data_IF_445809119155
#
_entry.id   IF_445809119155
#
_cell.length_a   1.000
_cell.length_b   1.000
_cell.length_c   1.000
_cell.angle_alpha   90.00
_cell.angle_beta   90.00
_cell.angle_gamma   90.00
#
_symmetry.space_group_name_H-M   'P 1'
#
loop_
_entity.id
_entity.type
_entity.pdbx_description
1 polymer ?
#
# COMPACT_ATOMS: atom_id res chain seq x y z
N UNK A 1 -47.92 -19.39 -26.34
CA UNK A 1 -47.03 -18.48 -26.36
C UNK A 1 -46.46 -18.18 -24.65
N UNK A 2 -45.75 -18.94 -24.04
CA UNK A 2 -45.22 -19.15 -22.67
C UNK A 2 -45.10 -18.56 -22.04
N UNK A 3 -45.66 -17.75 -21.11
CA UNK A 3 -45.18 -16.24 -20.42
C UNK A 3 -43.96 -16.80 -19.19
N UNK A 4 -42.77 -17.54 -20.06
CA UNK A 4 -41.81 -17.96 -19.41
C UNK A 4 -40.74 -17.15 -20.20
N UNK A 5 -40.69 -16.50 -21.20
CA UNK A 5 -39.44 -15.82 -21.75
C UNK A 5 -38.72 -14.26 -21.33
N UNK A 6 -40.11 -14.08 -20.50
CA UNK A 6 -39.34 -12.56 -20.09
C UNK A 6 -39.44 -12.29 -18.73
N UNK A 7 -38.80 -13.41 -18.24
CA UNK A 7 -37.98 -13.13 -16.49
C UNK A 7 -36.87 -13.39 -17.04
N UNK A 8 -36.42 -13.34 -17.92
CA UNK A 8 -34.45 -13.35 -18.23
C UNK A 8 -34.05 -12.01 -18.71
N UNK A 9 -35.09 -10.94 -19.28
CA UNK A 9 -34.41 -9.76 -19.39
C UNK A 9 -34.50 -9.02 -18.07
N UNK A 10 -34.83 -8.65 -16.99
CA UNK A 10 -34.99 -8.37 -16.16
C UNK A 10 -33.82 -8.56 -14.58
N UNK A 11 -32.97 -10.46 -14.77
CA UNK A 11 -32.06 -10.17 -13.73
C UNK A 11 -30.48 -9.40 -14.59
N UNK A 12 -30.66 -8.65 -15.97
CA UNK A 12 -29.14 -8.09 -16.49
C UNK A 12 -29.37 -6.41 -15.77
N UNK A 13 -29.75 -5.89 -15.66
CA UNK A 13 -30.07 -4.54 -15.31
C UNK A 13 -29.45 -3.92 -13.99
N UNK A 14 -29.44 -5.28 -12.96
CA UNK A 14 -29.46 -4.94 -11.72
C UNK A 14 -28.11 -5.22 -11.13
N UNK A 15 -27.19 -5.82 -11.90
CA UNK A 15 -25.87 -6.36 -12.09
C UNK A 15 -24.74 -5.19 -11.88
N UNK A 16 -24.77 -4.30 -12.61
CA UNK A 16 -23.84 -2.95 -12.84
C UNK A 16 -24.25 -2.01 -12.23
N UNK A 17 -24.50 -1.38 -11.01
CA UNK A 17 -24.65 -0.07 -10.43
C UNK A 17 -23.48 0.24 -9.38
N UNK A 18 -23.18 -1.01 -8.67
CA UNK A 18 -22.64 -1.10 -7.49
C UNK A 18 -21.17 -1.24 -7.42
N UNK A 19 -20.54 -1.10 -8.75
CA UNK A 19 -19.32 -1.07 -9.53
C UNK A 19 -18.70 0.35 -9.68
N UNK A 20 -19.04 1.31 -8.81
CA UNK A 20 -17.93 2.34 -8.60
C UNK A 20 -18.15 3.00 -6.95
N UNK A 21 -16.70 3.11 -6.40
CA UNK A 21 -16.63 3.59 -4.92
C UNK A 21 -16.27 3.40 -4.22
N UNK A 22 -14.15 3.60 -4.58
CA UNK A 22 -13.25 3.75 -3.29
C UNK A 22 -13.02 2.21 -2.51
N UNK A 23 -11.54 1.87 -2.98
CA UNK A 23 -10.84 2.06 -2.04
C UNK A 23 -10.21 0.06 -2.65
N UNK A 24 -10.06 -0.18 -3.72
CA UNK A 24 -8.71 -0.85 -3.99
C UNK A 24 -7.29 -0.89 -3.19
N UNK A 25 -7.37 -0.81 -1.84
CA UNK A 25 -6.21 -0.66 -1.09
C UNK A 25 -6.03 -2.07 0.12
N UNK A 26 -7.17 -2.85 -0.20
CA UNK A 26 -6.80 -3.99 1.04
C UNK A 26 -6.59 -5.26 0.46
N UNK A 27 -6.48 -5.77 -0.77
CA UNK A 27 -5.93 -7.09 -1.19
C UNK A 27 -4.59 -7.35 -1.28
N UNK A 28 -3.56 -7.23 -1.26
CA UNK A 28 -2.51 -8.07 -1.13
C UNK A 28 -1.35 -7.81 -0.44
N UNK A 29 -0.85 -8.67 0.45
CA UNK A 29 -0.63 -10.04 0.58
C UNK A 29 -0.83 -10.79 1.93
N UNK A 30 -1.45 -11.78 1.76
CA UNK A 30 -1.69 -12.76 3.21
C UNK A 30 -0.30 -13.84 3.23
N UNK A 31 0.04 -14.28 4.14
CA UNK A 31 1.40 -14.82 4.60
C UNK A 31 1.83 -13.90 5.01
N UNK A 32 2.11 -13.37 6.50
CA UNK A 32 2.62 -14.43 7.25
C UNK A 32 2.58 -14.61 8.90
N UNK A 33 1.92 -15.91 9.05
CA UNK A 33 1.76 -16.18 10.32
C UNK A 33 3.08 -16.66 10.91
N UNK A 34 4.23 -15.94 11.35
CA UNK A 34 4.80 -16.33 12.40
C UNK A 34 5.72 -15.12 12.63
N UNK A 35 5.78 -14.08 13.01
CA UNK A 35 6.45 -13.12 13.67
C UNK A 35 5.22 -12.47 14.85
N UNK A 36 5.55 -12.90 16.21
CA UNK A 36 5.80 -12.68 17.45
C UNK A 36 4.76 -10.76 17.33
N UNK A 37 4.12 -10.56 18.16
CA UNK A 37 3.13 -9.08 18.23
C UNK A 37 4.55 -8.30 18.65
N UNK A 38 5.68 -8.14 18.80
CA UNK A 38 6.89 -7.15 19.04
C UNK A 38 7.22 -6.93 17.75
N UNK A 39 7.53 -8.25 16.34
CA UNK A 39 7.99 -7.58 14.82
C UNK A 39 6.83 -6.55 14.81
N UNK A 40 5.55 -6.52 14.41
CA UNK A 40 4.70 -5.43 14.16
C UNK A 40 4.52 -4.34 14.60
N UNK A 41 5.02 -4.31 16.37
CA UNK A 41 4.61 -3.06 17.17
C UNK A 41 6.53 -1.94 16.53
N UNK A 42 7.42 -2.84 16.16
CA UNK A 42 8.87 -2.52 15.68
C UNK A 42 8.60 -1.71 14.59
N UNK A 43 8.07 -2.64 13.84
CA UNK A 43 8.11 -2.43 12.14
C UNK A 43 6.89 -0.87 11.85
N UNK A 44 5.71 -0.83 13.05
CA UNK A 44 5.30 0.06 12.95
C UNK A 44 5.46 1.46 13.27
N UNK A 45 6.53 1.46 14.07
CA UNK A 45 7.00 2.95 14.79
C UNK A 45 8.19 2.76 14.11
N UNK A 46 8.92 2.25 13.41
CA UNK A 46 10.06 2.42 12.41
C UNK A 46 8.96 2.87 11.24
N UNK A 47 8.46 2.61 10.63
CA UNK A 47 7.15 3.53 9.71
C UNK A 47 7.09 4.74 10.25
N UNK A 48 6.60 4.88 11.03
CA UNK A 48 5.94 6.10 11.73
C UNK A 48 7.08 7.46 11.81
N UNK A 49 8.40 6.59 12.28
CA UNK A 49 9.26 7.26 12.30
C UNK A 49 9.89 8.39 10.99
N UNK A 50 9.85 7.24 10.13
CA UNK A 50 10.83 7.56 9.12
C UNK A 50 9.74 8.30 8.13
N UNK A 51 8.47 8.34 8.24
CA UNK A 51 7.29 8.99 7.64
C UNK A 51 7.43 10.72 8.35
N UNK A 52 7.89 10.89 9.80
CA UNK A 52 8.32 12.04 10.31
C UNK A 52 9.37 12.38 9.68
N UNK A 53 10.51 11.93 9.69
CA UNK A 53 11.68 12.20 9.37
C UNK A 53 11.66 12.97 7.46
N UNK A 54 10.92 12.35 6.83
CA UNK A 54 10.56 12.64 5.59
C UNK A 54 9.83 13.88 5.35
N UNK A 55 8.51 14.23 6.14
CA UNK A 55 8.05 15.55 6.58
C UNK A 55 8.72 16.60 6.70
N UNK A 56 9.74 16.37 8.16
CA UNK A 56 10.65 17.36 8.16
C UNK A 56 11.79 17.77 7.17
N UNK A 57 11.89 16.77 5.70
CA UNK A 57 12.81 16.48 4.65
C UNK A 57 14.08 16.27 5.10
N UNK A 58 14.42 15.40 6.15
CA UNK A 58 15.60 14.38 5.89
C UNK A 58 15.05 13.11 5.64
N UNK A 59 14.83 13.19 4.68
CA UNK A 59 14.77 12.15 3.27
C UNK A 59 15.97 10.74 3.50
N UNK A 60 17.16 11.38 3.82
CA UNK A 60 18.17 10.45 4.14
C UNK A 60 18.06 9.20 5.36
N UNK A 61 18.08 9.74 5.85
CA UNK A 61 17.60 9.65 7.50
C UNK A 61 16.25 8.73 7.61
N UNK A 62 14.82 9.20 6.65
CA UNK A 62 13.98 8.76 6.69
C UNK A 62 14.13 7.94 5.58
N UNK A 63 15.19 7.37 4.59
CA UNK A 63 15.62 5.80 3.75
C UNK A 63 15.75 5.10 4.85
N UNK A 64 16.70 5.52 5.70
CA UNK A 64 17.46 4.28 6.66
C UNK A 64 16.36 3.75 7.37
N UNK A 65 15.56 4.27 8.42
CA UNK A 65 14.09 3.85 8.67
C UNK A 65 13.30 3.04 7.83
N UNK A 66 12.94 3.01 6.82
CA UNK A 66 12.30 2.42 5.73
C UNK A 66 13.47 1.28 5.35
N UNK A 67 14.39 1.25 5.40
CA UNK A 67 15.63 0.13 5.14
C UNK A 67 15.38 -0.69 6.64
N UNK A 68 15.11 -0.16 7.71
CA UNK A 68 15.25 -1.03 8.91
C UNK A 68 14.09 -1.55 8.68
N UNK A 69 12.49 -1.45 8.77
CA UNK A 69 11.28 -1.59 8.07
C UNK A 69 11.56 -2.88 7.47
N UNK A 70 12.22 -2.34 5.94
CA UNK A 70 12.15 -3.86 5.44
C UNK A 70 12.75 -5.13 6.05
N UNK A 71 13.95 -4.44 7.19
CA UNK A 71 15.03 -5.95 7.40
C UNK A 71 13.64 -6.94 8.31
N UNK A 72 12.54 -6.14 8.99
CA UNK A 72 11.79 -6.59 9.63
C UNK A 72 10.41 -7.69 8.72
N UNK A 73 9.81 -6.26 8.14
CA UNK A 73 9.32 -7.19 6.72
C UNK A 73 10.12 -6.72 5.57
N UNK A 74 10.54 -7.60 5.15
CA UNK A 74 11.37 -7.64 3.23
C UNK A 74 9.83 -7.08 2.29
N UNK A 75 8.52 -7.77 2.39
CA UNK A 75 7.82 -7.35 1.69
C UNK A 75 6.74 -6.30 2.01
N UNK A 76 7.04 -5.20 2.97
CA UNK A 76 6.77 -4.09 3.18
C UNK A 76 6.55 -3.04 1.66
N UNK A 77 5.49 -2.89 1.27
CA UNK A 77 5.25 -2.04 0.09
C UNK A 77 5.35 -0.41 0.22
N UNK A 78 4.74 -0.35 1.25
CA UNK A 78 4.85 1.26 1.80
C UNK A 78 6.46 1.67 1.85
N UNK A 79 7.27 0.76 2.67
CA UNK A 79 8.73 1.22 3.28
C UNK A 79 9.76 1.32 1.64
N UNK A 80 9.46 0.39 0.47
CA UNK A 80 9.89 0.31 -0.23
C UNK A 80 9.71 1.58 -1.64
N UNK A 81 7.95 1.52 -1.85
CA UNK A 81 8.16 2.90 -2.23
C UNK A 81 8.13 4.07 -1.69
N UNK A 82 7.89 4.62 -0.25
CA UNK A 82 8.70 5.84 0.10
C UNK A 82 10.40 5.70 -0.36
N UNK A 83 10.96 4.64 -0.14
CA UNK A 83 12.48 5.19 0.04
C UNK A 83 12.80 5.79 -1.45
N UNK A 84 11.84 4.83 -2.35
CA UNK A 84 11.99 5.43 -3.91
C UNK A 84 11.74 7.14 -4.25
N UNK A 85 11.01 7.49 -3.20
CA UNK A 85 10.19 8.89 -3.41
C UNK A 85 11.09 9.93 -2.78
N UNK A 86 11.81 9.22 -1.93
CA UNK A 86 13.22 10.26 -1.20
C UNK A 86 14.45 10.00 -1.62
N UNK A 87 14.67 8.76 -2.00
CA UNK A 87 15.76 8.75 -3.41
C UNK A 87 15.85 9.74 -4.20
N UNK A 88 14.82 10.03 -5.05
CA UNK A 88 14.26 11.51 -6.25
C UNK A 88 14.17 12.47 -5.34
N UNK A 89 13.68 12.94 -4.43
CA UNK A 89 14.61 13.90 -3.44
C UNK A 89 15.25 14.39 -3.27
N UNK A 90 16.69 13.65 -3.33
CA UNK A 90 17.75 13.91 -2.65
C UNK A 90 19.04 14.22 -3.74
N UNK A 91 18.16 13.09 -5.27
CA UNK A 91 19.27 13.00 -6.18
C UNK A 91 19.54 14.62 -6.84
N UNK A 92 20.82 14.80 -7.27
CA UNK A 92 21.36 15.92 -7.60
C UNK A 92 20.56 16.34 -9.08
N UNK A 93 20.28 17.58 -9.25
CA UNK A 93 20.09 17.54 -10.61
C UNK A 93 20.77 17.39 -11.48
N UNK A 94 20.35 17.27 -13.05
CA UNK A 94 20.84 16.47 -14.17
C UNK A 94 21.95 17.55 -14.23
N UNK A 95 23.36 17.02 -14.84
CA UNK A 95 24.33 18.30 -14.77
C UNK A 95 24.09 18.35 -16.54
N UNK A 96 24.25 19.47 -17.06
CA UNK A 96 23.96 19.93 -18.08
C UNK A 96 25.02 20.02 -19.10
#
# INVERSE_FOLDING_TARGET
MKEEDRKTIEEGREMIKETRGERNSEEEKKEEETATGQGKEALQKLLDEALTLYRDGNYKDAIGKWEEALVIDPANLEAKFNIEIAKEKIKPPPEK
#
